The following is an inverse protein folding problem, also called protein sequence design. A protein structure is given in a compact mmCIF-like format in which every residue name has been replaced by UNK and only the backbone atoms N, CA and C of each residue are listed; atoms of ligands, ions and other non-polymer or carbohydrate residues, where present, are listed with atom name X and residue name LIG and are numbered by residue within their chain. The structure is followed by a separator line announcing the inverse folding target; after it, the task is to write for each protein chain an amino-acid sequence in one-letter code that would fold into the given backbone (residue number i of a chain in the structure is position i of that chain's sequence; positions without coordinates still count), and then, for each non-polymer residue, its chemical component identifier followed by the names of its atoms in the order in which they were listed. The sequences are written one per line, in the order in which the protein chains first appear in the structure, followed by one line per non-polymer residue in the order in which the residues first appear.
data_IF_314790907320
#
_entry.id   IF_314790907320
#
_cell.length_a   1.000
_cell.length_b   1.000
_cell.length_c   1.000
_cell.angle_alpha   90.00
_cell.angle_beta   90.00
_cell.angle_gamma   90.00
#
_symmetry.space_group_name_H-M   'P 1'
#
loop_
_entity.id
_entity.type
_entity.pdbx_description
1 polymer ?
#
# COMPACT_ATOMS: atom_id res chain seq x y z
N UNK A 1 15.88 21.23 10.50
CA UNK A 1 16.62 20.64 9.64
C UNK A 1 17.36 21.22 8.65
N UNK A 2 18.60 21.00 8.15
CA UNK A 2 19.27 21.38 7.16
C UNK A 2 19.15 21.23 5.84
N UNK A 3 18.73 21.88 4.71
CA UNK A 3 18.40 21.69 3.76
C UNK A 3 19.43 21.02 2.60
N UNK A 4 19.75 19.80 2.80
CA UNK A 4 20.47 18.99 1.92
C UNK A 4 20.42 17.49 2.30
N UNK A 5 20.94 16.73 1.44
CA UNK A 5 21.01 15.08 1.74
C UNK A 5 21.64 14.54 2.70
N UNK A 6 22.75 15.28 3.27
CA UNK A 6 24.08 15.57 3.82
C UNK A 6 23.28 15.87 5.52
N UNK A 7 23.06 17.28 5.30
CA UNK A 7 22.36 17.92 6.71
C UNK A 7 20.96 17.07 7.02
N UNK A 8 20.28 16.20 6.45
CA UNK A 8 19.07 15.25 6.92
C UNK A 8 19.73 14.12 7.26
N UNK A 9 20.81 13.18 7.03
CA UNK A 9 22.12 11.95 7.38
C UNK A 9 22.35 12.55 9.04
N UNK A 10 22.94 13.84 9.09
CA UNK A 10 23.45 14.53 9.98
C UNK A 10 22.82 14.76 10.98
N UNK A 11 21.89 15.29 10.98
CA UNK A 11 20.42 15.58 11.63
C UNK A 11 20.01 14.44 12.51
N UNK A 12 19.26 12.99 11.54
CA UNK A 12 19.17 11.73 12.07
C UNK A 12 20.04 11.27 13.10
N UNK A 13 21.36 11.80 13.02
CA UNK A 13 21.77 10.71 13.85
C UNK A 13 22.21 11.48 14.95
N UNK A 14 22.21 12.87 15.07
CA UNK A 14 22.76 13.75 16.03
C UNK A 14 21.05 13.80 16.57
N UNK A 15 20.05 13.52 16.28
CA UNK A 15 18.70 13.12 16.87
C UNK A 15 18.30 12.07 17.71
N UNK A 16 18.95 11.18 17.36
CA UNK A 16 19.36 9.71 17.52
C UNK A 16 19.93 10.11 18.43
N UNK A 17 21.56 10.09 18.53
CA UNK A 17 21.99 10.22 19.69
C UNK A 17 21.19 11.20 21.17
N UNK A 18 21.14 12.68 20.83
CA UNK A 18 20.66 13.46 21.31
C UNK A 18 19.06 12.75 22.57
N UNK A 19 17.68 12.10 21.71
CA UNK A 19 16.52 11.70 22.19
C UNK A 19 16.16 10.65 22.60
N UNK A 20 17.51 9.13 21.72
CA UNK A 20 17.09 8.06 21.36
C UNK A 20 15.64 8.16 20.70
N UNK A 21 15.83 8.44 19.48
CA UNK A 21 13.81 8.28 18.71
C UNK A 21 13.76 6.95 18.17
N UNK A 22 14.48 6.02 18.34
CA UNK A 22 14.34 4.79 17.86
C UNK A 22 13.70 4.02 18.79
N UNK A 23 13.38 4.35 20.25
CA UNK A 23 12.76 4.07 21.06
C UNK A 23 11.45 4.58 21.37
N UNK A 24 10.93 5.66 20.58
CA UNK A 24 9.93 7.00 20.95
C UNK A 24 8.77 6.02 20.49
N UNK A 25 7.68 5.95 21.31
CA UNK A 25 6.38 5.30 20.78
C UNK A 25 5.82 5.78 18.99
N UNK A 26 6.02 6.98 19.02
CA UNK A 26 5.33 8.13 17.79
C UNK A 26 6.45 7.63 16.81
N UNK A 27 7.36 7.07 17.33
CA UNK A 27 8.86 7.17 15.93
C UNK A 27 8.52 5.62 15.57
N UNK A 28 7.96 5.10 16.51
CA UNK A 28 7.50 3.53 16.00
C UNK A 28 5.89 2.90 15.53
N UNK A 29 5.00 4.05 15.73
CA UNK A 29 3.91 4.38 15.44
C UNK A 29 4.46 4.92 13.50
N UNK A 30 4.62 6.16 13.61
CA UNK A 30 5.53 6.63 12.34
C UNK A 30 5.86 5.67 11.10
N UNK A 31 6.97 4.44 11.71
CA UNK A 31 7.53 3.53 10.98
C UNK A 31 6.63 2.38 10.87
N UNK A 32 5.86 2.37 11.54
CA UNK A 32 4.95 1.11 11.64
C UNK A 32 4.18 1.76 10.41
N UNK A 33 3.91 3.02 10.33
CA UNK A 33 3.02 3.84 8.96
C UNK A 33 3.70 3.58 7.84
N UNK A 34 5.21 3.98 8.17
CA UNK A 34 5.61 4.13 6.75
C UNK A 34 5.69 2.66 5.83
N UNK A 35 5.70 1.72 7.00
CA UNK A 35 5.68 0.50 6.72
C UNK A 35 4.11 -0.24 6.81
N UNK A 36 3.46 0.11 7.11
CA UNK A 36 2.14 -0.51 7.37
C UNK A 36 1.99 -1.70 8.31
N UNK A 37 0.75 -1.62 9.46
CA UNK A 37 0.99 -2.33 10.70
C UNK A 37 0.94 -3.96 10.28
N UNK A 38 2.43 -4.50 10.86
CA UNK A 38 2.42 -5.91 11.17
C UNK A 38 1.74 -6.14 12.75
N UNK A 39 0.42 -6.94 12.13
CA UNK A 39 -0.09 -6.71 13.34
C UNK A 39 0.02 -8.40 13.98
N UNK A 40 0.95 -8.53 15.15
CA UNK A 40 0.81 -9.29 16.23
C UNK A 40 0.96 -10.66 15.96
N UNK A 41 2.53 -11.15 16.86
CA UNK A 41 2.64 -12.64 17.46
C UNK A 41 3.38 -13.48 15.90
N UNK A 42 5.21 -12.65 15.95
CA UNK A 42 5.58 -13.98 15.66
C UNK A 42 7.03 -13.19 15.70
N UNK A 43 8.52 -13.24 16.26
CA UNK A 43 9.77 -13.12 15.67
C UNK A 43 10.38 -13.30 15.22
N UNK A 44 11.60 -12.76 14.31
CA UNK A 44 12.17 -13.43 13.03
C UNK A 44 11.67 -12.88 11.82
N UNK A 45 12.15 -11.51 11.24
CA UNK A 45 12.41 -11.06 9.97
C UNK A 45 11.50 -11.34 8.73
N UNK A 46 10.71 -10.53 8.45
CA UNK A 46 10.01 -10.52 6.92
C UNK A 46 9.34 -9.18 6.94
N UNK A 47 9.94 -8.15 7.43
CA UNK A 47 8.88 -6.71 8.00
C UNK A 47 9.29 -5.64 7.80
N UNK A 48 9.49 -5.25 6.20
CA UNK A 48 9.78 -4.28 5.39
C UNK A 48 8.70 -4.09 3.88
N UNK A 49 7.55 -4.43 4.34
CA UNK A 49 6.35 -4.11 3.00
C UNK A 49 4.98 -4.23 2.94
N UNK A 50 4.53 -3.10 3.95
CA UNK A 50 2.99 -3.51 3.99
C UNK A 50 2.47 -1.86 3.77
N UNK A 51 3.21 -0.88 3.83
CA UNK A 51 2.65 0.23 2.39
C UNK A 51 1.84 -0.17 0.88
N UNK A 52 3.61 -0.77 0.77
CA UNK A 52 4.36 -1.00 -0.44
C UNK A 52 3.08 -2.45 -0.70
N UNK A 53 2.50 -3.42 0.71
CA UNK A 53 1.67 -4.38 -0.08
C UNK A 53 0.30 -3.84 -0.37
N UNK A 54 -0.18 -2.55 0.28
CA UNK A 54 -1.64 -2.15 0.12
C UNK A 54 -1.34 -1.95 -1.36
N UNK A 55 -0.68 -0.61 -1.62
CA UNK A 55 -0.24 -0.48 -3.02
C UNK A 55 0.22 -1.36 -3.91
N UNK A 56 0.80 -2.54 -3.70
CA UNK A 56 1.10 -3.32 -5.16
C UNK A 56 0.06 -4.66 -4.84
N UNK A 57 -0.71 -4.64 -4.25
CA UNK A 57 -1.97 -5.70 -3.58
C UNK A 57 -2.96 -5.35 -4.86
N UNK A 58 -3.23 -3.91 -4.35
CA UNK A 58 -4.50 -2.88 -5.68
C UNK A 58 -4.13 -3.24 -6.86
N UNK A 59 -2.79 -2.94 -7.28
CA UNK A 59 -2.52 -2.82 -8.50
C UNK A 59 -2.06 -4.27 -9.00
N UNK A 60 -1.86 -5.31 -8.31
CA UNK A 60 -1.93 -6.75 -8.65
C UNK A 60 -2.81 -7.25 -9.09
N UNK A 61 -3.94 -6.73 -8.26
CA UNK A 61 -5.39 -7.28 -8.03
C UNK A 61 -6.24 -6.70 -9.30
N UNK A 62 -6.26 -5.70 -9.47
CA UNK A 62 -6.37 -4.68 -10.66
C UNK A 62 -6.10 -5.10 -11.93
N UNK A 63 -5.02 -5.24 -11.86
CA UNK A 63 -4.40 -5.86 -13.27
C UNK A 63 -4.64 -7.32 -13.47
N UNK A 64 -4.67 -7.95 -12.76
CA UNK A 64 -5.38 -9.27 -12.65
C UNK A 64 -6.76 -10.00 -13.55
N UNK A 65 -7.69 -8.90 -13.30
CA UNK A 65 -9.08 -8.94 -13.74
C UNK A 65 -9.35 -7.53 -14.06
N UNK A 66 -8.46 -7.12 -15.48
CA UNK A 66 -8.86 -6.04 -16.34
C UNK A 66 -9.55 -7.20 -17.31
N UNK A 67 -10.45 -6.67 -18.13
CA UNK A 67 -11.13 -7.05 -18.90
C UNK A 67 -10.53 -6.96 -20.58
N UNK A 68 -10.65 -7.97 -21.54
CA UNK A 68 -9.61 -8.17 -22.25
C UNK A 68 -10.15 -7.62 -23.36
N UNK A 69 -9.74 -6.28 -23.33
CA UNK A 69 -9.99 -5.75 -24.69
C UNK A 69 -9.22 -5.19 -26.16
N UNK A 70 -7.89 -6.02 -25.96
CA UNK A 70 -7.10 -5.95 -26.87
C UNK A 70 -6.77 -7.35 -27.19
N UNK A 71 -5.38 -7.71 -28.40
CA UNK A 71 -4.96 -8.40 -28.93
C UNK A 71 -3.78 -9.17 -28.30
N UNK A 72 -2.87 -9.93 -28.35
CA UNK A 72 -2.13 -10.49 -27.97
C UNK A 72 -0.82 -9.44 -27.98
N UNK A 73 -1.06 -8.93 -29.03
CA UNK A 73 0.08 -8.38 -30.27
C UNK A 73 0.14 -6.81 -29.27
N UNK A 74 -0.84 -6.46 -29.12
CA UNK A 74 -0.98 -5.22 -28.27
C UNK A 74 -0.94 -4.97 -26.82
N UNK A 75 -0.28 -3.71 -26.57
CA UNK A 75 -0.45 -3.40 -25.12
C UNK A 75 -1.45 -3.16 -24.53
N UNK A 76 -2.07 -4.02 -23.14
CA UNK A 76 -3.34 -4.10 -22.52
C UNK A 76 -3.87 -2.92 -21.95
N UNK A 77 -3.19 -1.87 -21.76
CA UNK A 77 -3.32 -0.95 -21.64
C UNK A 77 -4.20 0.11 -22.68
N UNK A 78 -3.71 -0.14 -24.11
CA UNK A 78 -4.60 0.05 -25.19
C UNK A 78 -5.68 0.51 -25.35
N UNK A 79 -6.53 -0.97 -24.13
CA UNK A 79 -7.93 -1.67 -24.08
C UNK A 79 -8.32 -0.33 -23.25
N UNK A 80 -8.01 0.19 -22.02
CA UNK A 80 -8.59 1.76 -21.71
C UNK A 80 -8.67 3.02 -22.29
N UNK A 81 -9.27 3.71 -22.37
CA UNK A 81 -9.75 4.60 -23.05
C UNK A 81 -10.28 5.96 -22.05
N UNK A 82 -9.47 6.76 -22.07
CA UNK A 82 -9.56 8.36 -20.98
C UNK A 82 -10.75 8.83 -21.39
N UNK A 83 -11.92 8.69 -19.87
CA UNK A 83 -13.11 9.30 -20.10
C UNK A 83 -14.11 8.18 -21.02
N UNK A 84 -13.81 6.70 -20.57
CA UNK A 84 -15.04 5.90 -20.63
C UNK A 84 -15.85 6.02 -19.49
N UNK A 85 -17.03 5.64 -19.37
CA UNK A 85 -17.77 5.17 -18.77
C UNK A 85 -18.00 3.64 -17.75
N UNK A 86 -17.41 3.10 -18.72
CA UNK A 86 -17.41 1.70 -17.94
C UNK A 86 -16.01 1.50 -16.92
N UNK A 87 -16.10 0.34 -16.28
CA UNK A 87 -14.80 0.20 -15.11
C UNK A 87 -14.06 -1.01 -16.01
N UNK A 88 -12.75 -0.59 -16.54
CA UNK A 88 -11.80 -1.25 -16.89
C UNK A 88 -11.29 -2.84 -16.58
N UNK A 89 -12.12 -3.09 -15.39
CA UNK A 89 -11.74 -4.44 -14.60
C UNK A 89 -12.95 -4.90 -13.86
N UNK A 90 -12.98 -6.18 -13.55
CA UNK A 90 -13.70 -6.62 -12.67
C UNK A 90 -13.25 -7.41 -11.16
N UNK A 91 -14.10 -5.79 -10.82
CA UNK A 91 -14.14 -6.15 -9.01
C UNK A 91 -14.50 -7.30 -8.27
N UNK A 92 -15.75 -7.85 -8.96
CA UNK A 92 -16.19 -9.18 -8.30
C UNK A 92 -14.93 -10.63 -8.55
N UNK A 93 -14.21 -10.41 -9.51
CA UNK A 93 -13.43 -11.17 -10.14
C UNK A 93 -12.06 -11.10 -8.76
N UNK A 94 -11.69 -9.72 -8.61
CA UNK A 94 -10.62 -9.58 -7.90
C UNK A 94 -11.16 -9.72 -6.41
N UNK A 95 -12.35 -9.58 -5.89
CA UNK A 95 -12.96 -9.49 -4.74
C UNK A 95 -12.79 -11.30 -4.63
N UNK A 96 -13.33 -12.12 -5.54
CA UNK A 96 -13.41 -13.54 -5.45
C UNK A 96 -12.24 -14.05 -5.31
N UNK A 97 -10.93 -13.66 -6.08
CA UNK A 97 -9.76 -13.91 -5.83
C UNK A 97 -8.97 -13.91 -4.64
N UNK A 98 -9.46 -12.45 -4.04
CA UNK A 98 -8.88 -12.48 -2.91
C UNK A 98 -9.33 -12.32 -1.38
N UNK A 99 -10.43 -13.36 -1.73
CA UNK A 99 -11.28 -13.37 -0.41
C UNK A 99 -11.31 -14.85 -0.67
N UNK A 100 -10.77 -15.88 -1.52
CA UNK A 100 -10.14 -17.38 -1.38
C UNK A 100 -8.74 -17.18 -1.16
N UNK A 101 -8.16 -16.10 -1.32
CA UNK A 101 -6.37 -16.58 -1.39
C UNK A 101 -6.49 -16.22 1.07
N UNK A 102 -7.31 -15.12 1.10
CA UNK A 102 -7.15 -14.90 2.63
C UNK A 102 -8.13 -15.46 3.61
N UNK A 103 -9.16 -14.41 3.29
CA UNK A 103 -10.74 -14.90 4.14
C UNK A 103 -11.79 -13.91 3.38
N UNK A 104 -13.05 -14.69 3.28
CA UNK A 104 -13.71 -13.97 2.27
C UNK A 104 -14.50 -12.62 3.14
N UNK A 105 -14.25 -12.68 4.65
CA UNK A 105 -14.30 -10.91 4.96
C UNK A 105 -13.83 -9.88 4.97
N UNK A 106 -12.54 -10.41 4.99
CA UNK A 106 -11.23 -9.63 4.48
C UNK A 106 -10.87 -8.88 3.18
N UNK A 107 -12.06 -9.06 2.46
CA UNK A 107 -11.44 -9.21 1.02
C UNK A 107 -13.00 -7.62 1.31
N UNK A 108 -12.38 -6.65 0.25
CA UNK A 108 -13.16 -5.49 -0.01
C UNK A 108 -14.24 -6.02 -1.56
N UNK A 109 -15.68 -5.66 -1.65
CA UNK A 109 -16.64 -5.60 -2.68
C UNK A 109 -16.95 -4.28 -2.78
N UNK A 110 -16.81 -3.41 -2.02
CA UNK A 110 -17.08 -1.94 -2.58
C UNK A 110 -15.35 -1.42 -2.70
N UNK A 111 -15.82 -0.57 -4.38
CA UNK A 111 -14.63 0.12 -4.61
C UNK A 111 -14.14 1.43 -4.00
N UNK A 112 -15.13 2.00 -3.14
CA UNK A 112 -15.00 3.60 -2.36
C UNK A 112 -14.56 3.07 -0.75
N UNK A 113 -15.33 1.87 -0.33
CA UNK A 113 -14.61 1.58 0.97
C UNK A 113 -12.95 1.00 0.70
N UNK A 114 -12.83 0.55 -0.71
CA UNK A 114 -11.07 0.39 -0.72
C UNK A 114 -10.53 1.20 -0.67
N UNK A 115 -10.53 2.08 -1.82
CA UNK A 115 -10.16 3.50 -1.67
C UNK A 115 -9.95 4.62 -0.71
N UNK A 116 -10.81 4.23 -0.05
CA UNK A 116 -11.03 5.53 1.41
C UNK A 116 -10.33 4.71 2.34
N UNK A 117 -9.83 2.90 2.03
CA UNK A 117 -8.80 2.47 3.27
C UNK A 117 -8.04 2.82 2.76
N UNK A 118 -7.02 2.61 1.31
CA UNK A 118 -5.89 3.30 0.83
C UNK A 118 -5.65 4.50 1.25
N UNK A 119 -6.53 5.85 1.16
CA UNK A 119 -5.75 6.64 1.10
C UNK A 119 -5.93 7.28 2.73
N UNK A 120 -7.19 6.48 3.76
CA UNK A 120 -6.84 6.78 5.17
C UNK A 120 -5.58 5.73 5.62
N UNK A 121 -5.18 5.49 5.11
CA UNK A 121 -4.22 4.33 5.48
C UNK A 121 -2.73 5.49 5.05
N UNK A 122 -2.58 5.76 3.91
CA UNK A 122 -1.43 6.55 4.24
C UNK A 122 -1.57 7.78 4.45
N UNK A 123 -2.93 8.40 5.32
CA UNK A 123 -2.66 9.83 5.47
C UNK A 123 -3.01 9.94 6.69
N UNK A 124 -3.43 8.37 7.50
CA UNK A 124 -3.14 8.16 9.23
C UNK A 124 -1.45 8.68 9.93
N UNK A 125 -1.67 9.43 10.87
CA UNK A 125 0.09 10.28 11.58
C UNK A 125 0.34 8.64 12.12
N UNK A 126 -0.13 7.68 11.69
CA UNK A 126 1.08 6.27 12.47
C UNK A 126 0.77 5.25 11.19
N UNK A 127 0.25 5.73 10.22
CA UNK A 127 -0.16 4.45 9.07
C UNK A 127 0.92 5.04 7.97
N UNK A 128 1.22 6.38 7.63
CA UNK A 128 2.61 6.86 6.70
C UNK A 128 3.36 7.16 7.76
#
# INVERSE_FOLDING_TARGET
MPLGIFGTFNFMIVFQAEHNILMHPFHMLGVAGVFGSSWQFHPEAKQKKVCQLFSAMHGSLVTSSLIRETTENESANEGYRFGQEEETYNIVAAHGYFGRLIFQYASFNNSCSLHFFLAAWSLHPYAC
#
